data_IF_480009904279
#
_entry.id   IF_480009904279
#
_cell.length_a   1.000
_cell.length_b   1.000
_cell.length_c   1.000
_cell.angle_alpha   90.00
_cell.angle_beta   90.00
_cell.angle_gamma   90.00
#
_symmetry.space_group_name_H-M   'P 1'
#
loop_
_entity.id
_entity.type
_entity.pdbx_description
1 polymer ?
#
# COMPACT_ATOMS: atom_id res chain seq x y z
N UNK A 1 -2.71 2.54 -4.29
CA UNK A 1 -1.99 4.29 -4.01
C UNK A 1 -0.93 4.25 -3.80
N UNK A 2 -0.67 3.83 -2.59
CA UNK A 2 0.67 4.20 -2.19
C UNK A 2 2.16 3.84 -3.16
N UNK A 3 1.88 2.23 -3.73
CA UNK A 3 2.54 2.03 -4.57
C UNK A 3 3.45 3.10 -5.96
N UNK A 4 2.57 3.58 -5.94
CA UNK A 4 3.09 5.03 -7.53
C UNK A 4 2.73 6.91 -6.90
N UNK A 5 3.35 6.40 -5.56
CA UNK A 5 3.31 7.86 -4.97
C UNK A 5 4.86 7.70 -5.14
N UNK A 6 5.72 9.11 -5.06
CA UNK A 6 6.78 9.43 -4.91
C UNK A 6 7.74 8.83 -3.34
N UNK A 7 8.84 8.57 -3.56
CA UNK A 7 8.98 7.29 -2.20
C UNK A 7 8.89 8.78 -0.68
N UNK A 8 9.62 10.08 -0.97
CA UNK A 8 9.17 10.76 -0.04
C UNK A 8 7.91 11.35 0.54
N UNK A 9 7.09 11.16 -0.80
CA UNK A 9 5.72 11.44 0.15
C UNK A 9 5.12 10.06 0.35
N UNK A 10 5.39 9.06 0.10
CA UNK A 10 5.38 7.85 1.28
C UNK A 10 5.89 8.21 2.75
N UNK A 11 6.92 8.56 2.73
CA UNK A 11 7.65 8.53 3.71
C UNK A 11 7.11 9.26 5.34
N UNK A 12 6.45 10.76 4.24
CA UNK A 12 5.70 11.78 5.03
C UNK A 12 4.62 11.32 5.30
N UNK A 13 4.20 10.44 5.28
CA UNK A 13 2.73 9.43 5.73
C UNK A 13 2.95 8.79 6.63
N UNK A 14 4.17 7.89 6.20
CA UNK A 14 4.19 6.99 7.51
C UNK A 14 4.79 7.18 8.38
N UNK A 15 5.87 8.55 8.71
CA UNK A 15 6.29 9.50 9.54
C UNK A 15 4.75 10.33 10.08
N UNK A 16 3.66 10.22 9.57
CA UNK A 16 2.63 11.15 10.41
C UNK A 16 1.66 10.21 11.03
N UNK A 17 1.40 9.08 10.41
CA UNK A 17 0.56 7.63 10.70
C UNK A 17 0.49 6.89 11.58
N UNK A 18 1.71 6.27 11.67
CA UNK A 18 2.86 5.42 11.78
C UNK A 18 2.36 4.15 10.86
N UNK A 19 2.86 2.57 11.26
CA UNK A 19 1.98 1.43 10.55
C UNK A 19 1.78 0.86 12.06
N UNK A 20 -0.22 0.61 11.45
CA UNK A 20 -0.45 0.10 12.57
C UNK A 20 -1.40 -1.07 12.41
N UNK A 21 -1.14 -2.55 12.82
CA UNK A 21 -1.32 -3.64 12.55
C UNK A 21 -3.14 -3.55 13.28
N UNK A 22 -4.37 -3.44 12.14
CA UNK A 22 -5.79 -3.74 12.59
C UNK A 22 -6.23 -5.38 12.59
N UNK A 23 -5.36 -6.16 12.15
CA UNK A 23 -5.48 -7.57 11.97
C UNK A 23 -4.20 -8.10 12.34
N UNK A 24 -4.18 -9.86 12.11
CA UNK A 24 -3.05 -10.73 12.41
C UNK A 24 -2.50 -10.70 10.86
N UNK A 25 -2.97 -10.08 10.05
CA UNK A 25 -2.92 -10.44 8.68
C UNK A 25 -2.31 -9.25 7.98
N UNK A 26 -2.38 -7.54 8.58
CA UNK A 26 -1.95 -6.38 8.46
C UNK A 26 -0.28 -5.88 8.48
N UNK A 27 0.53 -5.77 7.80
CA UNK A 27 1.60 -5.52 7.27
C UNK A 27 1.76 -4.07 8.73
N UNK A 28 2.85 -4.75 9.68
CA UNK A 28 3.16 -3.86 10.53
C UNK A 28 4.71 -3.26 10.49
N UNK A 29 5.71 -3.71 9.45
CA UNK A 29 6.71 -2.91 9.49
C UNK A 29 7.24 -2.59 8.55
N UNK A 30 7.97 -1.66 8.13
CA UNK A 30 8.39 -0.80 6.94
C UNK A 30 8.58 -1.42 5.96
N UNK A 31 9.71 -2.51 6.50
CA UNK A 31 10.46 -3.16 5.42
C UNK A 31 9.36 -4.03 4.73
N UNK A 32 8.75 -4.69 5.21
CA UNK A 32 7.41 -5.55 4.54
C UNK A 32 6.61 -4.41 3.78
N UNK A 33 5.97 -3.29 4.15
CA UNK A 33 5.19 -2.48 3.27
C UNK A 33 6.13 -1.81 2.10
N UNK A 34 7.51 -1.38 2.31
CA UNK A 34 7.85 -1.25 1.17
C UNK A 34 8.38 -2.47 0.16
N UNK A 35 8.64 -3.77 0.40
CA UNK A 35 8.41 -5.16 -0.53
C UNK A 35 7.11 -4.83 -0.90
N UNK A 36 5.80 -4.96 -0.52
CA UNK A 36 4.72 -5.14 -1.12
C UNK A 36 4.34 -3.90 -2.09
N UNK A 37 4.94 -2.75 -1.80
CA UNK A 37 4.57 -1.79 -2.48
C UNK A 37 5.60 -1.82 -4.14
N UNK A 38 7.23 -2.25 -3.35
CA UNK A 38 7.52 -2.90 -4.66
C UNK A 38 6.28 -4.08 -5.72
N UNK A 39 6.15 -5.13 -5.05
CA UNK A 39 5.40 -5.93 -5.35
C UNK A 39 4.53 -5.85 -6.35
N UNK A 40 3.66 -4.36 -5.65
CA UNK A 40 2.28 -3.99 -6.57
C UNK A 40 2.46 -3.47 -7.16
N UNK A 41 3.98 -2.31 -7.61
CA UNK A 41 4.22 -1.80 -9.41
C UNK A 41 4.43 -2.68 -10.08
N UNK A 42 5.13 -3.77 -9.63
CA UNK A 42 5.02 -4.70 -10.69
C UNK A 42 4.19 -5.66 -11.66
N UNK A 43 2.94 -5.81 -10.38
CA UNK A 43 2.07 -6.88 -10.74
C UNK A 43 0.93 -5.84 -11.44
N UNK A 44 1.07 -4.79 -11.29
CA UNK A 44 0.13 -3.59 -11.77
C UNK A 44 -1.58 -3.29 -10.56
N UNK A 45 -1.01 -4.35 -9.54
CA UNK A 45 -2.62 -3.94 -8.46
C UNK A 45 -2.26 -4.41 -6.95
N UNK A 46 -3.19 -4.24 -6.14
CA UNK A 46 -3.10 -4.43 -4.77
C UNK A 46 -4.45 -5.27 -4.53
N UNK A 47 -3.84 -6.55 -3.25
CA UNK A 47 -4.60 -7.52 -2.79
C UNK A 47 -4.84 -7.31 -1.40
N UNK A 48 -6.25 -6.99 -1.18
CA UNK A 48 -6.18 -6.74 0.63
C UNK A 48 -6.65 -8.25 1.09
N UNK A 49 -5.92 -8.71 1.90
CA UNK A 49 -6.02 -9.98 2.16
C UNK A 49 -6.61 -10.36 3.66
N UNK A 50 -7.72 -9.65 4.09
CA UNK A 50 -8.18 -9.86 5.59
C UNK A 50 -7.35 -8.68 6.52
N UNK A 51 -6.55 -7.29 5.75
CA UNK A 51 -5.41 -6.78 6.37
C UNK A 51 -6.29 -5.87 7.32
N UNK A 52 -7.74 -5.38 7.14
CA UNK A 52 -8.27 -4.13 7.26
C UNK A 52 -9.46 -4.90 7.97
N UNK A 53 -10.04 -5.84 7.90
CA UNK A 53 -11.04 -6.57 8.84
C UNK A 53 -11.04 -8.08 7.90
N UNK A 54 -11.28 -8.68 9.41
CA UNK A 54 -11.32 -9.89 8.83
C UNK A 54 -12.25 -11.16 8.23
N UNK A 55 -12.45 -11.72 7.37
CA UNK A 55 -13.32 -12.13 6.83
C UNK A 55 -13.18 -11.25 5.38
N UNK A 56 -12.80 -9.73 5.29
CA UNK A 56 -12.81 -9.31 3.96
C UNK A 56 -11.36 -8.86 2.83
N UNK A 57 -11.60 -9.60 1.83
CA UNK A 57 -10.57 -9.58 0.76
C UNK A 57 -11.00 -8.39 -0.28
N UNK A 58 -10.10 -7.59 -0.88
CA UNK A 58 -10.40 -6.27 -1.54
C UNK A 58 -9.21 -6.88 -2.64
N UNK A 59 -9.71 -6.27 -4.23
CA UNK A 59 -8.22 -5.98 -5.13
C UNK A 59 -8.43 -4.74 -5.80
N UNK A 60 -6.82 -4.09 -6.22
CA UNK A 60 -7.22 -2.25 -6.42
C UNK A 60 -6.28 -2.57 -7.74
N UNK A 61 -6.85 -1.82 -8.60
CA UNK A 61 -5.91 -1.33 -9.70
C UNK A 61 -5.74 0.25 -9.97
N UNK A 62 -4.29 0.85 -9.51
CA UNK A 62 -4.05 2.00 -10.04
C UNK A 62 -4.96 2.60 -11.05
N UNK A 63 -5.95 3.58 -10.98
CA UNK A 63 -5.84 5.10 -12.31
C UNK A 63 -4.84 5.98 -12.41
N UNK A 64 -3.91 5.48 -13.14
CA UNK A 64 -2.61 6.42 -13.60
C UNK A 64 -3.03 7.49 -14.43
N UNK A 65 -2.94 8.83 -14.07
CA UNK A 65 -3.74 10.20 -14.61
C UNK A 65 -2.26 10.59 -15.21
N UNK A 66 -2.05 10.80 -16.69
CA UNK A 66 -0.79 11.51 -16.76
C UNK A 66 -0.83 12.86 -16.65
N UNK A 67 -0.04 13.53 -15.62
CA UNK A 67 -0.42 14.89 -15.77
C UNK A 67 0.36 15.85 -17.27
N UNK A 68 -0.02 15.47 -18.78
CA UNK A 68 -0.22 16.09 -19.83
C UNK A 68 -0.80 16.18 -20.19
N UNK A 69 -1.84 17.10 -19.90
CA UNK A 69 -2.67 18.40 -20.90
C UNK A 69 -2.50 19.34 -19.41
#
# INVERSE_FOLDING_TARGET
MLAHLPEEKVDSILSKRGISGMTDRSITSREELESELRHIREQGFAVNDEEEHRNYKGIARPILVDEGI
#
